data_IF_458915987352
#
_entry.id   IF_458915987352
#
_cell.length_a   1.000
_cell.length_b   1.000
_cell.length_c   1.000
_cell.angle_alpha   90.00
_cell.angle_beta   90.00
_cell.angle_gamma   90.00
#
_symmetry.space_group_name_H-M   'P 1'
#
loop_
_entity.id
_entity.type
_entity.pdbx_description
1 polymer ?
#
# COMPACT_ATOMS: atom_id res chain seq x y z
N UNK A 1 -13.23 2.73 6.16
CA UNK A 1 -12.55 3.14 7.23
C UNK A 1 -13.58 3.61 8.06
N UNK A 2 -13.63 3.60 9.42
CA UNK A 2 -14.06 4.39 10.04
C UNK A 2 -13.68 5.84 9.75
N UNK A 3 -14.78 7.08 9.80
CA UNK A 3 -14.18 8.50 9.41
C UNK A 3 -13.48 8.70 10.73
N UNK A 4 -14.14 8.60 11.87
CA UNK A 4 -13.42 8.75 13.37
C UNK A 4 -11.88 8.84 13.30
N UNK A 5 -11.49 7.39 12.76
CA UNK A 5 -10.02 6.89 13.07
C UNK A 5 -9.02 7.68 11.83
N UNK A 6 -9.82 8.12 10.97
CA UNK A 6 -9.84 9.24 9.60
C UNK A 6 -8.73 10.29 10.17
N UNK A 7 -9.53 10.74 10.50
CA UNK A 7 -10.35 12.23 11.39
C UNK A 7 -8.67 12.54 12.61
N UNK A 8 -8.67 10.90 13.33
CA UNK A 8 -7.65 11.18 14.49
C UNK A 8 -6.40 10.92 13.84
N UNK A 9 -6.07 10.42 12.55
CA UNK A 9 -4.71 10.27 12.42
C UNK A 9 -4.07 11.30 11.60
N UNK A 10 -5.47 12.18 10.63
CA UNK A 10 -5.13 13.33 9.98
C UNK A 10 -4.58 14.50 11.09
N UNK A 11 -5.64 14.45 12.24
CA UNK A 11 -5.54 15.71 13.37
C UNK A 11 -4.15 15.65 13.89
N UNK A 12 -3.56 14.14 14.35
CA UNK A 12 -2.05 13.58 15.01
C UNK A 12 -0.78 14.07 13.56
N UNK A 13 -1.08 14.36 11.90
CA UNK A 13 -0.43 14.45 11.29
C UNK A 13 0.13 16.11 11.29
N UNK A 14 -1.09 16.75 11.28
CA UNK A 14 -1.22 18.03 10.65
C UNK A 14 -0.14 18.53 12.09
N UNK A 15 -0.71 18.51 13.41
CA UNK A 15 -0.31 18.73 14.83
C UNK A 15 1.69 18.29 14.68
N UNK A 16 1.76 17.01 14.30
CA UNK A 16 3.08 16.99 14.50
C UNK A 16 3.75 17.96 13.30
N UNK A 17 3.26 18.01 12.90
CA UNK A 17 4.08 18.29 11.30
C UNK A 17 4.49 20.19 11.30
N UNK A 18 2.85 20.70 12.28
CA UNK A 18 3.46 22.01 12.90
C UNK A 18 4.18 22.26 14.14
N UNK A 19 4.21 20.81 15.03
CA UNK A 19 5.46 21.10 15.65
C UNK A 19 6.81 21.06 15.75
N UNK A 20 7.04 20.48 14.43
CA UNK A 20 8.80 20.45 13.41
C UNK A 20 8.92 18.59 13.67
N UNK A 21 7.94 17.88 14.33
CA UNK A 21 8.32 16.81 14.35
C UNK A 21 8.44 15.32 13.27
N UNK A 22 9.36 15.12 13.11
CA UNK A 22 9.67 13.78 12.20
C UNK A 22 8.64 12.71 12.37
N UNK A 23 7.82 12.49 10.71
CA UNK A 23 6.55 11.55 11.02
C UNK A 23 6.98 10.55 10.06
N UNK A 24 6.59 9.41 10.55
CA UNK A 24 6.27 8.16 9.25
C UNK A 24 4.61 7.93 9.00
N UNK A 25 4.48 8.07 7.94
CA UNK A 25 3.25 8.02 7.77
C UNK A 25 2.85 6.74 6.94
N UNK A 26 2.38 5.83 7.29
CA UNK A 26 1.81 4.38 6.94
C UNK A 26 0.45 4.49 6.22
N UNK A 27 0.14 4.68 4.92
CA UNK A 27 -0.85 4.47 4.21
C UNK A 27 -0.66 4.13 2.88
N UNK A 28 -2.51 3.39 2.55
CA UNK A 28 -1.92 3.15 1.04
C UNK A 28 -1.94 3.80 -0.28
N UNK A 29 -1.64 5.66 -0.04
CA UNK A 29 -1.36 6.42 -0.92
C UNK A 29 -2.21 6.47 -1.95
N UNK A 30 -3.56 5.80 -1.76
CA UNK A 30 -3.77 5.64 -3.36
C UNK A 30 -5.20 6.78 -3.71
N UNK A 31 -5.17 8.14 -3.29
CA UNK A 31 -5.99 8.99 -3.32
C UNK A 31 -5.31 10.13 -3.24
N UNK A 32 -4.78 10.48 -4.92
CA UNK A 32 -4.26 11.51 -5.35
C UNK A 32 -4.26 13.26 -4.93
N UNK A 33 -5.31 13.64 -4.52
CA UNK A 33 -5.61 14.82 -4.10
C UNK A 33 -5.19 14.90 -3.04
N UNK A 34 -5.22 14.17 -1.94
CA UNK A 34 -4.97 13.75 -0.60
C UNK A 34 -3.38 13.87 -0.20
N UNK A 35 -3.11 12.68 -1.16
CA UNK A 35 -1.24 12.96 -1.17
C UNK A 35 -0.48 14.00 -1.66
N UNK A 36 -1.33 14.80 -2.51
CA UNK A 36 -0.71 15.83 -3.33
C UNK A 36 -0.67 17.64 -1.78
N UNK A 37 -1.93 17.07 -1.70
CA UNK A 37 -2.17 18.43 -0.55
C UNK A 37 -1.36 17.96 0.34
N UNK A 38 -1.28 16.87 0.95
CA UNK A 38 -0.01 16.32 2.16
C UNK A 38 1.33 16.90 2.28
N UNK A 39 1.40 16.71 0.94
CA UNK A 39 3.30 17.12 0.40
C UNK A 39 2.98 18.61 0.58
N UNK A 40 2.11 19.00 -0.27
CA UNK A 40 2.30 20.23 -0.31
C UNK A 40 2.02 21.14 0.89
N UNK A 41 1.19 20.79 2.05
CA UNK A 41 1.25 21.73 3.62
C UNK A 41 2.45 20.83 4.20
N UNK A 42 3.04 19.78 4.26
CA UNK A 42 4.44 19.27 5.01
C UNK A 42 5.52 20.41 4.19
N UNK A 43 5.61 20.57 2.90
CA UNK A 43 6.75 21.26 2.33
C UNK A 43 6.39 23.05 2.88
N UNK A 44 5.43 23.41 3.36
CA UNK A 44 5.02 24.87 4.12
C UNK A 44 4.75 25.06 5.21
N UNK A 45 4.76 23.95 6.23
CA UNK A 45 4.48 24.02 7.73
C UNK A 45 5.54 24.77 8.05
N UNK A 46 6.18 24.76 7.56
CA UNK A 46 7.80 26.00 8.07
C UNK A 46 7.72 27.58 8.24
N UNK A 47 6.89 27.68 7.33
CA UNK A 47 6.39 28.75 7.02
C UNK A 47 4.91 29.37 7.73
N UNK A 48 4.37 28.07 7.33
CA UNK A 48 2.55 29.06 7.93
C UNK A 48 2.14 27.51 9.00
N UNK A 49 0.70 27.50 9.87
CA UNK A 49 0.29 26.63 10.49
C UNK A 49 -1.21 26.32 9.35
N UNK A 50 -0.99 24.73 9.43
CA UNK A 50 -2.18 23.94 9.14
C UNK A 50 -3.51 23.99 10.37
N UNK A 51 -4.57 23.53 9.89
CA UNK A 51 -5.33 23.07 10.59
C UNK A 51 -6.11 21.44 9.36
N UNK A 52 -6.28 20.77 9.87
CA UNK A 52 -7.31 19.84 9.14
C UNK A 52 -8.66 20.53 8.74
N UNK A 53 -8.60 20.36 7.19
CA UNK A 53 -9.70 21.03 6.28
C UNK A 53 -11.39 20.04 6.26
N UNK A 54 -11.94 20.73 5.70
CA UNK A 54 -13.09 19.10 5.66
C UNK A 54 -13.11 18.45 5.18
N UNK A 55 -12.04 17.38 4.12
CA UNK A 55 -11.92 16.63 3.75
C UNK A 55 -12.31 16.05 2.22
N UNK A 56 -12.47 15.07 2.07
CA UNK A 56 -13.85 15.00 1.14
C UNK A 56 -14.81 15.31 1.02
N UNK A 57 -16.37 15.99 0.64
CA UNK A 57 -17.44 16.04 1.16
C UNK A 57 -18.03 16.05 -0.56
N UNK A 58 -19.26 15.62 -0.86
CA UNK A 58 -20.21 15.84 -2.08
C UNK A 58 -21.28 16.62 -1.28
N UNK A 59 -21.47 17.86 -1.87
CA UNK A 59 -22.90 18.26 -1.30
C UNK A 59 -24.32 17.83 -2.15
N UNK A 60 -25.38 18.55 -1.71
CA UNK A 60 -26.29 17.86 -2.14
C UNK A 60 -26.94 18.28 -3.55
N UNK A 61 -26.49 19.12 -4.03
CA UNK A 61 -26.14 19.37 -5.72
C UNK A 61 -25.46 19.17 -6.55
N UNK A 62 -24.79 17.90 -5.53
CA UNK A 62 -23.49 17.28 -6.90
C UNK A 62 -22.18 18.08 -6.61
N UNK A 63 -21.84 19.34 -5.71
CA UNK A 63 -20.82 20.15 -5.40
C UNK A 63 -19.77 19.06 -4.87
N UNK A 64 -18.73 18.80 -5.65
CA UNK A 64 -17.55 18.36 -4.70
C UNK A 64 -16.44 19.40 -4.17
N UNK A 65 -16.50 18.94 -2.82
CA UNK A 65 -15.54 19.55 -1.79
C UNK A 65 -14.17 19.04 -1.46
N UNK A 66 -13.27 18.98 -2.21
CA UNK A 66 -12.12 18.37 -1.54
C UNK A 66 -10.99 19.60 -1.15
N UNK A 67 -10.96 19.48 -0.10
CA UNK A 67 -9.91 20.17 0.46
C UNK A 67 -9.60 19.50 2.18
N UNK A 68 -7.92 19.04 2.21
CA UNK A 68 -7.91 17.99 3.41
C UNK A 68 -6.69 19.24 4.46
N UNK A 69 -6.64 19.95 4.30
CA UNK A 69 -5.58 21.25 5.00
C UNK A 69 -5.82 22.23 4.84
N UNK A 70 -6.23 23.15 5.78
CA UNK A 70 -6.44 24.62 6.08
C UNK A 70 -5.57 25.42 5.94
N UNK A 71 -5.07 26.67 5.72
CA UNK A 71 -3.83 27.60 6.59
C UNK A 71 -4.65 28.35 7.15
N UNK A 72 -4.28 28.41 8.23
CA UNK A 72 -4.97 29.03 9.55
C UNK A 72 -4.19 30.97 9.91
N UNK A 73 -2.83 30.60 9.12
CA UNK A 73 -2.23 31.88 9.59
C UNK A 73 -0.24 31.74 8.94
N UNK A 74 0.12 33.26 8.87
CA UNK A 74 1.58 33.15 8.60
C UNK A 74 1.89 32.72 10.58
N UNK A 75 3.20 31.88 10.57
CA UNK A 75 3.30 31.99 11.83
C UNK A 75 4.06 33.20 12.20
N UNK A 76 3.81 34.32 12.82
CA UNK A 76 4.37 35.08 13.63
C UNK A 76 5.67 34.70 13.98
N UNK A 77 6.65 35.55 13.77
CA UNK A 77 8.24 35.65 14.13
C UNK A 77 7.53 35.86 15.87
N UNK A 78 7.30 35.13 16.46
CA UNK A 78 7.12 35.39 18.09
C UNK A 78 8.79 35.24 18.04
N UNK A 79 9.43 36.16 18.64
CA UNK A 79 10.98 36.29 19.09
C UNK A 79 10.77 35.19 20.25
N UNK A 80 11.43 34.16 20.42
CA UNK A 80 12.38 33.39 21.54
C UNK A 80 12.47 32.05 21.18
N UNK A 81 12.35 31.89 19.83
CA UNK A 81 13.08 30.48 18.90
C UNK A 81 13.69 31.29 17.52
N UNK A 82 14.29 31.72 17.21
CA UNK A 82 15.09 32.18 16.13
C UNK A 82 16.15 31.35 15.50
N UNK A 83 15.21 29.67 15.56
CA UNK A 83 15.97 28.75 14.41
C UNK A 83 15.00 28.85 13.12
N UNK A 84 15.21 29.32 11.85
CA UNK A 84 14.75 29.17 11.14
C UNK A 84 14.24 27.72 10.66
N UNK A 85 12.95 27.21 10.78
CA UNK A 85 12.41 25.90 10.15
C UNK A 85 12.74 25.75 9.53
N UNK A 86 13.76 24.47 8.95
CA UNK A 86 13.76 23.99 7.15
C UNK A 86 12.87 23.32 6.99
N UNK A 87 12.40 23.46 5.50
CA UNK A 87 11.46 22.43 4.91
C UNK A 87 11.83 20.88 5.53
N UNK A 88 10.61 20.77 5.62
CA UNK A 88 10.49 19.13 5.29
C UNK A 88 11.01 18.36 4.47
N UNK A 89 12.48 17.08 4.67
CA UNK A 89 12.83 16.29 4.01
C UNK A 89 11.65 15.50 3.76
N UNK A 90 11.07 14.83 2.69
CA UNK A 90 9.84 14.56 2.05
C UNK A 90 11.04 12.73 1.39
N UNK A 91 10.46 11.65 2.17
CA UNK A 91 10.78 10.58 1.65
C UNK A 91 9.54 9.06 1.30
N UNK A 92 9.48 9.31 0.13
CA UNK A 92 8.62 7.94 -0.45
C UNK A 92 8.82 6.68 -0.23
N UNK A 93 8.48 5.90 0.32
CA UNK A 93 8.74 4.18 -0.04
C UNK A 93 7.56 3.82 0.19
N UNK A 94 7.40 3.10 -1.55
CA UNK A 94 6.62 2.74 -2.26
C UNK A 94 6.92 0.69 -2.12
N UNK A 95 5.86 0.18 -1.62
CA UNK A 95 6.06 -1.05 -2.05
C UNK A 95 4.77 -1.55 -2.94
N UNK A 96 4.55 -2.46 -3.75
CA UNK A 96 4.03 -3.30 -4.76
C UNK A 96 3.95 -5.05 -4.93
N UNK A 97 2.89 -5.01 -4.74
CA UNK A 97 2.82 -6.93 -5.46
C UNK A 97 2.05 -7.02 -6.24
N UNK A 98 2.10 -8.38 -6.90
CA UNK A 98 0.76 -8.77 -7.87
C UNK A 98 -0.48 -8.98 -6.73
N UNK A 99 -1.90 -8.52 -7.29
CA UNK A 99 -2.58 -8.25 -7.00
C UNK A 99 -3.56 -9.66 -6.56
N UNK A 100 -2.60 -10.48 -7.28
CA UNK A 100 -3.45 -11.97 -6.63
C UNK A 100 -2.37 -12.67 -5.66
N UNK A 101 -1.84 -12.20 -5.31
CA UNK A 101 -0.55 -12.39 -4.44
C UNK A 101 -1.24 -11.85 -2.93
N UNK A 102 -1.51 -10.42 -3.18
CA UNK A 102 -1.49 -9.52 -2.01
C UNK A 102 -3.38 -9.67 -1.29
N UNK A 103 -4.23 -10.50 -1.96
CA UNK A 103 -5.47 -11.18 -2.16
C UNK A 103 -4.90 -12.00 -1.13
N UNK A 104 -4.46 -13.48 -2.00
CA UNK A 104 -4.16 -14.32 -0.73
C UNK A 104 -3.94 -14.34 0.54
N UNK A 105 -2.98 -13.16 0.68
CA UNK A 105 -2.30 -12.58 1.96
C UNK A 105 -3.45 -11.79 2.97
N UNK A 106 -4.25 -11.02 2.03
CA UNK A 106 -5.68 -10.32 2.81
C UNK A 106 -6.56 -11.50 3.28
N UNK A 107 -6.64 -12.99 2.58
CA UNK A 107 -7.34 -13.69 3.17
C UNK A 107 -6.67 -14.56 4.21
N UNK A 108 -5.40 -14.96 4.09
CA UNK A 108 -4.33 -15.34 5.41
C UNK A 108 -4.58 -14.95 6.55
N UNK A 109 -4.52 -13.45 6.26
CA UNK A 109 -4.52 -12.65 7.52
C UNK A 109 -5.99 -12.44 7.90
N UNK A 110 -7.47 -12.08 6.94
CA UNK A 110 -8.36 -12.53 7.78
C UNK A 110 -8.86 -13.72 8.93
N UNK A 111 -8.14 -15.13 7.93
CA UNK A 111 -8.34 -16.24 8.67
C UNK A 111 -7.51 -16.18 10.14
N UNK A 112 -6.12 -15.88 10.22
CA UNK A 112 -4.94 -16.00 11.01
C UNK A 112 -5.46 -14.44 12.54
N UNK A 113 -5.87 -13.04 12.08
CA UNK A 113 -6.20 -12.62 12.45
C UNK A 113 -7.41 -11.88 12.75
N UNK A 114 -8.43 -12.28 12.22
CA UNK A 114 -10.02 -11.74 11.78
C UNK A 114 -9.80 -10.39 11.80
N UNK A 115 -8.58 -9.60 10.66
CA UNK A 115 -9.13 -8.73 10.18
C UNK A 115 -8.99 -8.49 8.50
N UNK A 116 -9.99 -8.36 8.00
CA UNK A 116 -10.61 -8.74 6.43
C UNK A 116 -9.93 -7.27 5.99
N UNK A 117 -10.39 -7.51 4.38
CA UNK A 117 -10.35 -6.17 3.30
C UNK A 117 -11.05 -6.44 2.36
N UNK A 118 -12.13 -6.17 1.87
CA UNK A 118 -12.76 -6.23 0.70
C UNK A 118 -12.18 -6.42 -0.51
N UNK A 119 -11.81 -7.36 -1.43
CA UNK A 119 -11.27 -7.68 -2.84
C UNK A 119 -10.81 -6.42 -3.35
N UNK A 120 -12.28 -5.89 -3.68
CA UNK A 120 -12.60 -4.51 -4.74
C UNK A 120 -12.43 -3.52 -4.48
N UNK A 121 -12.05 -3.04 -2.68
CA UNK A 121 -11.44 -2.09 -2.14
C UNK A 121 -9.83 -2.72 -2.22
N UNK A 122 -9.54 -3.76 -2.36
CA UNK A 122 -7.99 -3.57 -2.31
C UNK A 122 -7.20 -3.66 -3.77
N UNK A 123 -7.99 -3.90 -4.43
CA UNK A 123 -7.43 -4.21 -6.56
C UNK A 123 -7.65 -2.85 -6.73
N UNK A 124 -8.57 -1.55 -6.10
CA UNK A 124 -8.96 -0.47 -6.27
C UNK A 124 -7.88 0.47 -5.90
N UNK A 125 -7.30 0.09 -4.89
CA UNK A 125 -6.13 1.18 -3.87
C UNK A 125 -5.19 0.78 -4.87
N UNK A 126 -4.48 -0.51 -5.21
CA UNK A 126 -3.68 -1.25 -5.86
C UNK A 126 -3.28 -0.59 -7.08
N UNK A 127 -4.58 -0.49 -7.89
CA UNK A 127 -4.55 0.23 -9.06
C UNK A 127 -4.36 1.94 -8.69
N UNK A 128 -4.92 2.42 -7.89
CA UNK A 128 -4.37 3.68 -7.89
C UNK A 128 -2.93 4.34 -7.86
N UNK A 129 -2.66 3.40 -6.79
CA UNK A 129 -1.70 3.17 -6.05
C UNK A 129 -0.49 4.08 -7.55
N UNK A 130 -0.57 2.24 -7.98
CA UNK A 130 0.69 2.08 -9.01
C UNK A 130 0.21 3.09 -10.22
N UNK A 131 -1.24 3.86 -10.58
CA UNK A 131 -1.15 4.74 -11.21
C UNK A 131 -0.31 6.06 -10.83
N UNK A 132 -0.49 6.16 -9.81
CA UNK A 132 0.09 7.81 -9.17
C UNK A 132 1.27 7.64 -8.58
N UNK A 133 2.17 6.66 -8.81
CA UNK A 133 3.55 6.50 -8.17
C UNK A 133 4.72 7.22 -8.70
N UNK A 134 4.88 7.09 -10.06
CA UNK A 134 5.64 8.27 -10.52
C UNK A 134 4.68 9.62 -10.42
N UNK A 135 3.72 10.10 -10.56
CA UNK A 135 3.66 11.80 -9.87
C UNK A 135 3.72 11.61 -8.52
N UNK A 136 3.57 10.95 -7.72
CA UNK A 136 4.27 11.07 -6.49
C UNK A 136 5.86 11.56 -6.45
N UNK A 137 6.82 10.05 -6.99
CA UNK A 137 8.16 10.80 -7.21
C UNK A 137 8.68 11.89 -7.85
N UNK A 138 7.69 12.55 -8.38
CA UNK A 138 7.93 14.12 -8.68
C UNK A 138 7.80 15.02 -7.71
N UNK A 139 7.39 14.58 -6.29
CA UNK A 139 6.71 15.81 -5.47
C UNK A 139 7.72 15.65 -4.39
N UNK A 140 7.97 14.26 -4.34
CA UNK A 140 9.16 13.82 -2.52
C UNK A 140 10.73 14.41 -3.15
N UNK A 141 11.37 14.44 -2.36
CA UNK A 141 13.13 14.26 -2.23
C UNK A 141 13.73 13.05 -3.11
N UNK A 142 13.32 12.14 -2.40
CA UNK A 142 13.74 10.91 -3.01
C UNK A 142 12.18 9.71 -2.64
N UNK A 143 12.50 8.75 -3.83
CA UNK A 143 11.20 7.72 -3.67
C UNK A 143 12.27 6.31 -4.01
N UNK A 144 11.47 5.43 -3.11
CA UNK A 144 11.88 3.49 -3.54
C UNK A 144 10.93 3.35 -3.19
N UNK A 145 11.05 2.12 -4.88
CA UNK A 145 9.55 1.02 -4.59
C UNK A 145 10.42 -0.31 -3.91
N UNK A 146 9.95 -1.42 -3.70
CA UNK A 146 9.75 -2.36 -3.09
C UNK A 146 8.92 -3.13 -3.80
N UNK A 147 9.46 -4.52 -4.12
CA UNK A 147 8.32 -5.40 -4.76
C UNK A 147 8.38 -6.67 -3.72
N UNK A 148 7.54 -7.25 -3.40
CA UNK A 148 7.94 -8.48 -2.62
C UNK A 148 7.06 -9.72 -3.19
N UNK A 149 6.74 -9.75 -3.92
CA UNK A 149 6.47 -11.07 -5.32
C UNK A 149 7.33 -12.16 -4.86
N UNK A 150 8.29 -12.02 -4.28
CA UNK A 150 8.98 -13.39 -3.55
C UNK A 150 8.07 -14.05 -2.61
N UNK A 151 8.13 -15.26 -2.64
CA UNK A 151 7.60 -15.99 -1.24
C UNK A 151 8.08 -15.64 0.27
N UNK A 152 9.64 -15.65 -0.50
CA UNK A 152 10.53 -16.04 1.23
C UNK A 152 11.08 -14.50 0.56
N UNK A 153 12.06 -14.26 1.54
CA UNK A 153 13.03 -12.90 1.48
C UNK A 153 12.66 -11.16 1.59
N UNK A 154 14.08 -11.04 1.56
CA UNK A 154 13.89 -9.41 2.09
C UNK A 154 12.94 -8.94 0.95
N UNK A 155 12.81 -7.61 0.76
CA UNK A 155 11.42 -6.96 -0.40
C UNK A 155 12.74 -6.75 -1.27
N UNK A 156 12.34 -6.48 -2.60
CA UNK A 156 13.41 -6.58 -3.88
C UNK A 156 13.45 -4.93 -4.00
N UNK A 157 14.28 -4.50 -4.17
CA UNK A 157 14.38 -2.63 -4.73
C UNK A 157 14.34 -3.17 -5.67
N UNK A 158 12.87 -2.36 -6.54
CA UNK A 158 12.83 -2.37 -8.03
C UNK A 158 12.92 -0.88 -8.54
N UNK A 159 12.54 0.04 -7.85
CA UNK A 159 13.37 1.73 -8.36
C UNK A 159 13.65 2.36 -7.24
N UNK A 160 14.16 3.56 -8.28
CA UNK A 160 14.67 4.51 -7.74
C UNK A 160 14.90 5.61 -8.59
N UNK A 161 14.25 6.97 -8.53
CA UNK A 161 14.24 8.24 -9.42
C UNK A 161 15.36 8.65 -9.15
N UNK A 162 16.07 8.67 -10.03
CA UNK A 162 17.59 9.42 -10.40
C UNK A 162 17.18 10.39 -10.25
N UNK A 163 18.18 11.43 -9.74
CA UNK A 163 18.46 13.00 -9.69
C UNK A 163 18.09 13.90 -10.90
N UNK A 164 17.67 13.20 -12.16
CA UNK A 164 17.15 13.47 -12.91
C UNK A 164 15.51 13.29 -13.76
N UNK A 165 15.12 12.00 -12.70
CA UNK A 165 13.84 11.80 -12.74
C UNK A 165 13.33 10.44 -13.59
N UNK A 166 14.49 10.21 -14.42
CA UNK A 166 14.47 8.69 -14.55
C UNK A 166 14.71 7.45 -13.72
N UNK A 167 13.68 6.90 -13.86
CA UNK A 167 13.58 5.28 -13.10
C UNK A 167 14.97 4.69 -13.12
N UNK A 168 15.50 4.09 -12.66
CA UNK A 168 16.43 3.35 -12.82
C UNK A 168 15.61 1.60 -12.21
N UNK A 169 15.51 1.21 -13.05
CA UNK A 169 14.69 0.14 -12.67
C UNK A 169 15.10 -0.95 -13.98
N UNK A 170 15.12 -2.47 -13.24
CA UNK A 170 15.17 -3.16 -14.13
C UNK A 170 14.20 -3.46 -15.39
N UNK A 171 13.68 -3.40 -16.11
CA UNK A 171 12.86 -3.50 -17.12
C UNK A 171 11.69 -4.60 -16.75
N UNK A 172 12.08 -5.87 -16.59
CA UNK A 172 11.31 -6.27 -16.01
C UNK A 172 10.62 -6.79 -14.25
N UNK A 173 11.17 -5.76 -14.01
CA UNK A 173 10.71 -5.59 -12.18
C UNK A 173 9.50 -4.46 -12.25
N UNK A 174 9.95 -3.13 -12.93
CA UNK A 174 8.54 -2.44 -13.07
C UNK A 174 7.30 -2.76 -13.51
N UNK A 175 7.43 -3.95 -14.49
CA UNK A 175 6.39 -4.54 -14.84
C UNK A 175 5.15 -5.05 -14.17
N UNK A 176 5.59 -5.10 -12.94
CA UNK A 176 4.75 -5.62 -11.72
C UNK A 176 3.91 -4.12 -11.53
N UNK A 177 4.42 -2.84 -11.31
CA UNK A 177 3.89 -1.82 -11.09
C UNK A 177 2.73 -1.28 -12.44
N UNK A 178 3.05 -1.50 -13.42
CA UNK A 178 2.54 -1.44 -15.01
C UNK A 178 1.36 -2.20 -15.15
N UNK A 179 1.45 -3.29 -14.84
CA UNK A 179 0.42 -4.83 -14.88
C UNK A 179 -0.73 -4.51 -13.51
N UNK A 180 0.07 -4.45 -12.12
CA UNK A 180 -1.00 -3.69 -11.28
C UNK A 180 -1.36 -2.35 -11.60
N UNK A 181 -1.39 -1.05 -12.20
CA UNK A 181 -1.82 -0.18 -12.68
C UNK A 181 -3.27 -0.36 -14.17
N UNK A 182 -3.39 -1.61 -14.32
CA UNK A 182 -3.83 -2.03 -15.72
C UNK A 182 -4.90 -3.35 -15.17
N UNK A 183 -4.83 -3.68 -13.53
CA UNK A 183 -5.59 -4.84 -13.39
C UNK A 183 -7.22 -4.06 -13.71
N UNK A 184 -8.02 -5.22 -13.21
CA UNK A 184 -9.11 -5.06 -13.38
C UNK A 184 -10.00 -5.22 -12.21
N UNK A 185 -10.16 -3.83 -11.54
CA UNK A 185 -10.77 -4.15 -10.42
C UNK A 185 -12.32 -4.48 -9.94
N UNK A 186 -13.05 -4.93 -10.66
CA UNK A 186 -13.96 -5.03 -10.53
C UNK A 186 -14.08 -6.92 -11.31
N UNK A 187 -12.80 -7.40 -11.18
CA UNK A 187 -12.98 -8.77 -11.51
C UNK A 187 -13.13 -9.60 -10.63
N UNK A 188 -14.08 -10.64 -10.89
CA UNK A 188 -14.89 -11.87 -10.28
C UNK A 188 -14.30 -13.24 -9.95
N UNK A 189 -12.78 -13.00 -10.98
CA UNK A 189 -12.34 -14.15 -11.12
C UNK A 189 -10.96 -13.97 -11.84
N UNK A 190 -9.76 -15.12 -11.58
CA UNK A 190 -8.56 -14.80 -11.68
C UNK A 190 -8.46 -14.38 -13.01
N UNK A 191 -9.11 -15.03 -13.62
CA UNK A 191 -9.28 -15.02 -15.57
C UNK A 191 -9.37 -13.48 -15.81
N UNK A 192 -10.52 -12.76 -15.21
CA UNK A 192 -10.36 -11.67 -15.45
C UNK A 192 -9.64 -10.43 -14.82
N UNK A 193 -8.48 -10.61 -13.82
CA UNK A 193 -8.06 -9.70 -13.12
C UNK A 193 -7.29 -9.12 -14.39
N UNK A 194 -6.18 -9.60 -14.80
CA UNK A 194 -5.84 -8.95 -16.09
C UNK A 194 -6.12 -9.05 -17.51
N UNK A 195 -5.91 -8.40 -18.51
CA UNK A 195 -6.39 -8.40 -19.91
C UNK A 195 -5.46 -9.17 -20.34
N UNK A 196 -5.93 -10.06 -21.74
CA UNK A 196 -4.89 -11.09 -22.46
C UNK A 196 -3.93 -10.34 -23.05
N UNK A 197 -2.64 -11.09 -23.31
CA UNK A 197 -2.34 -12.00 -22.20
C UNK A 197 -2.85 -12.00 -20.49
N UNK A 198 -3.48 -12.87 -19.85
CA UNK A 198 -3.37 -13.10 -18.60
C UNK A 198 -1.56 -13.64 -17.95
N UNK A 199 -0.91 -12.72 -17.41
CA UNK A 199 -0.06 -13.63 -16.67
C UNK A 199 -0.30 -14.71 -15.86
N UNK A 200 -1.34 -14.92 -15.13
CA UNK A 200 -1.74 -16.10 -14.69
C UNK A 200 -2.28 -17.54 -15.35
N UNK A 201 -1.86 -17.38 -16.65
CA UNK A 201 -2.25 -18.37 -17.39
C UNK A 201 -1.08 -18.83 -18.33
N UNK A 202 0.20 -17.45 -17.87
CA UNK A 202 1.59 -17.91 -18.57
C UNK A 202 2.01 -19.22 -18.08
N UNK A 203 2.80 -19.82 -18.56
CA UNK A 203 3.83 -21.12 -18.00
C UNK A 203 4.90 -20.24 -17.56
N UNK A 204 5.08 -20.81 -16.21
CA UNK A 204 5.91 -20.04 -15.39
C UNK A 204 5.40 -19.56 -14.16
N UNK A 205 4.22 -19.38 -14.62
CA UNK A 205 3.39 -18.72 -13.52
C UNK A 205 2.55 -19.45 -12.50
N UNK A 206 2.53 -19.12 -11.45
CA UNK A 206 2.31 -19.73 -10.07
C UNK A 206 1.19 -20.54 -10.10
N UNK A 207 -0.18 -19.96 -11.12
CA UNK A 207 -1.54 -20.66 -11.24
C UNK A 207 -1.31 -21.16 -12.45
N UNK A 208 -0.70 -21.16 -13.17
CA UNK A 208 -0.46 -22.34 -14.43
C UNK A 208 0.07 -24.11 -14.07
N UNK A 209 1.57 -23.22 -13.40
CA UNK A 209 2.34 -24.52 -13.16
C UNK A 209 2.11 -25.11 -11.48
N UNK A 210 1.19 -24.51 -10.69
CA UNK A 210 1.16 -25.29 -9.09
C UNK A 210 -0.71 -25.27 -9.21
N UNK A 211 -2.06 -23.96 -9.61
CA UNK A 211 -2.49 -24.09 -8.69
C UNK A 211 -3.45 -25.24 -10.02
N UNK A 212 -3.22 -24.98 -11.13
CA UNK A 212 -3.90 -25.66 -12.28
C UNK A 212 -3.53 -26.54 -12.74
N UNK A 213 -2.23 -27.19 -11.84
CA UNK A 213 -1.32 -27.82 -12.33
C UNK A 213 -2.08 -29.95 -12.03
N UNK A 214 -2.41 -30.63 -12.70
CA UNK A 214 -2.88 -31.83 -12.57
C UNK A 214 -2.86 -32.46 -11.51
N UNK A 215 -1.28 -32.41 -10.90
CA UNK A 215 -0.75 -33.18 -10.20
C UNK A 215 -1.55 -32.63 -8.61
N UNK A 216 -1.94 -31.28 -8.68
CA UNK A 216 -2.29 -30.81 -7.02
C UNK A 216 -3.17 -31.21 -6.54
N UNK A 217 -4.29 -32.50 -6.81
CA UNK A 217 -5.15 -33.03 -6.16
C UNK A 217 -4.05 -34.05 -5.54
N UNK A 218 -3.28 -34.60 -5.92
CA UNK A 218 -2.22 -35.76 -5.49
C UNK A 218 -1.39 -35.20 -4.34
N UNK A 219 -0.82 -34.27 -4.80
CA UNK A 219 0.54 -33.45 -3.93
C UNK A 219 -0.60 -33.40 -2.15
N UNK A 220 -1.53 -32.37 -2.83
CA UNK A 220 -2.35 -32.26 -1.54
C UNK A 220 -2.77 -33.26 -0.68
N UNK A 221 -3.71 -34.65 -1.49
CA UNK A 221 -3.58 -35.53 -0.37
C UNK A 221 -2.81 -36.06 0.37
N UNK A 222 -1.07 -36.05 -0.49
CA UNK A 222 -0.56 -36.77 0.19
C UNK A 222 0.36 -36.11 1.76
N UNK A 223 -0.17 -34.42 1.44
CA UNK A 223 0.27 -33.50 2.18
C UNK A 223 -0.82 -33.37 3.87
N UNK A 224 -2.22 -33.69 3.47
CA UNK A 224 -3.29 -33.77 4.30
C UNK A 224 -2.83 -35.43 5.07
N UNK A 225 -2.85 -36.23 4.19
CA UNK A 225 -2.10 -37.15 5.05
C UNK A 225 -1.02 -37.18 6.22
N UNK A 226 0.08 -36.26 5.45
CA UNK A 226 1.05 -36.39 6.27
C UNK A 226 1.09 -35.73 7.68
N UNK A 227 0.06 -34.30 7.43
CA UNK A 227 0.15 -33.57 8.46
C UNK A 227 -0.86 -34.49 9.38
N UNK A 228 -2.13 -35.33 9.40
CA UNK A 228 -3.06 -35.79 9.61
C UNK A 228 -2.41 -36.75 10.74
N UNK A 229 -1.01 -37.55 10.06
CA UNK A 229 -0.41 -38.72 10.89
C UNK A 229 0.66 -37.95 11.64
N UNK A 230 0.47 -36.82 11.53
CA UNK A 230 1.38 -35.70 12.83
C UNK A 230 0.94 -35.83 13.60
N UNK A 231 -0.49 -34.88 13.74
CA UNK A 231 -1.49 -34.53 14.35
C UNK A 231 -1.52 -35.97 15.00
N UNK A 232 -2.31 -36.54 14.85
CA UNK A 232 -2.30 -37.83 15.60
C UNK A 232 -1.12 -38.96 16.39
N UNK A 233 0.47 -38.37 16.07
CA UNK A 233 1.39 -38.80 16.77
C UNK A 233 1.58 -38.03 18.19
N UNK A 234 1.22 -36.53 17.58
CA UNK A 234 1.22 -35.61 18.91
C UNK A 234 0.30 -36.09 20.04
N UNK A 235 -0.90 -36.39 19.50
CA UNK A 235 -2.19 -36.33 20.51
C UNK A 235 -1.73 -37.87 21.03
N UNK A 236 -0.87 -38.77 20.58
CA UNK A 236 -0.66 -40.00 21.62
C UNK A 236 0.43 -39.73 22.47
N UNK A 237 1.52 -38.60 21.82
CA UNK A 237 2.58 -38.46 22.98
C UNK A 237 1.51 -37.71 24.00
N UNK A 238 0.91 -36.94 23.80
CA UNK A 238 0.14 -36.11 25.15
C UNK A 238 -0.75 -36.92 26.06
N UNK A 239 -1.48 -38.20 25.58
CA UNK A 239 -2.13 -39.04 26.42
C UNK A 239 -1.64 -40.21 27.36
N UNK A 240 0.19 -40.19 26.84
CA UNK A 240 0.82 -41.45 27.64
C UNK A 240 0.92 -40.47 29.30
N UNK A 241 0.14 -41.59 30.09
CA UNK A 241 0.98 -41.23 31.37
C UNK A 241 2.44 -41.27 31.49
N UNK A 242 3.20 -40.67 32.55
CA UNK A 242 4.22 -40.92 32.93
C UNK A 242 4.21 -41.96 33.81
#
# INVERSE_FOLDING_TARGET
>A
VHQSSTDAASSLLVTALNEGRDVIMDGTLSWVPFVVQTITMARNVHRHRYRMGAGYKVGENGDVIENYWERIGERQQLQEDARERKPYRIELVGVVCDAYLAVIRGIRRAIMCRRAVRVRSQLRSHKRFANAFLTYCNLVDNARLYCTNALEGSPKLIGCPEKEKTLLVDPEEIDCLKNVGRLNENADSIYELYRNPNPACEAGSIWKDIVLSPSRFNIQQELKYSIQKVERFKQYLQETPR
#
